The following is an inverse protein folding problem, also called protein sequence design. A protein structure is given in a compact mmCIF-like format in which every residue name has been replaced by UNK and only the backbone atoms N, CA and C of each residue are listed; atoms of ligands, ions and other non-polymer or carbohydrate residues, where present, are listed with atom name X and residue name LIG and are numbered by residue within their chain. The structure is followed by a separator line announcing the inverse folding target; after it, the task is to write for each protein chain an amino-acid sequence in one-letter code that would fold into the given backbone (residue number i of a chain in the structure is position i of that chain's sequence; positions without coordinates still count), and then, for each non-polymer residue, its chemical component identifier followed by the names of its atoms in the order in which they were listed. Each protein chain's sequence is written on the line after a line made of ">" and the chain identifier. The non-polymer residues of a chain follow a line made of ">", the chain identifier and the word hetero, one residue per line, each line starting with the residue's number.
data_IF_310465248802
#
_entry.id   IF_310465248802
#
_cell.length_a   1.000
_cell.length_b   1.000
_cell.length_c   1.000
_cell.angle_alpha   90.00
_cell.angle_beta   90.00
_cell.angle_gamma   90.00
#
_symmetry.space_group_name_H-M   'P 1'
#
loop_
_entity.id
_entity.type
_entity.pdbx_description
1 polymer ?
#
# COMPACT_ATOMS: atom_id res chain seq x y z
N UNK A 1 -9.50 0.41 -17.01
CA UNK A 1 -8.00 0.04 -16.72
C UNK A 1 -7.49 -0.09 -17.28
N UNK A 2 -6.70 1.16 -17.49
CA UNK A 2 -5.30 1.61 -17.97
C UNK A 2 -4.31 1.75 -17.00
N UNK A 3 -2.81 1.65 -17.75
CA UNK A 3 -1.64 1.88 -16.36
C UNK A 3 -1.66 3.12 -15.42
N UNK A 4 -2.70 4.24 -16.20
CA UNK A 4 -2.78 5.68 -15.61
C UNK A 4 -4.44 5.67 -14.60
N UNK A 5 -4.73 5.07 -14.85
CA UNK A 5 -6.32 4.25 -13.83
C UNK A 5 -5.94 3.81 -13.07
N UNK A 6 -4.95 2.59 -13.02
CA UNK A 6 -4.74 1.37 -11.91
C UNK A 6 -3.35 2.55 -11.47
N UNK A 7 -2.71 3.49 -11.76
CA UNK A 7 -1.78 4.29 -10.69
C UNK A 7 -2.55 4.89 -9.80
N UNK A 8 -3.51 5.67 -10.04
CA UNK A 8 -4.16 6.77 -9.76
C UNK A 8 -5.32 6.23 -8.64
N UNK A 9 -5.65 5.18 -8.87
CA UNK A 9 -6.32 4.35 -8.09
C UNK A 9 -6.05 4.11 -7.11
N UNK A 10 -4.93 3.34 -6.98
CA UNK A 10 -3.70 3.17 -6.29
C UNK A 10 -3.06 3.55 -4.95
N UNK A 11 -2.46 4.59 -5.83
CA UNK A 11 -2.15 6.06 -5.07
C UNK A 11 -2.90 6.57 -3.89
N UNK A 12 -4.53 6.87 -4.57
CA UNK A 12 -5.18 7.59 -3.78
C UNK A 12 -6.06 6.67 -2.70
N UNK A 13 -5.69 5.18 -2.68
CA UNK A 13 -6.15 4.48 -1.49
C UNK A 13 -5.19 4.23 -0.87
N UNK A 14 -3.73 4.46 -1.62
CA UNK A 14 -2.60 4.71 -0.40
C UNK A 14 -2.71 5.73 0.45
N UNK A 15 -3.19 6.90 0.09
CA UNK A 15 -2.98 8.04 0.53
C UNK A 15 -4.67 7.99 1.51
N UNK A 16 -5.62 7.72 1.40
CA UNK A 16 -6.43 7.24 1.52
C UNK A 16 -6.16 6.78 3.28
N UNK A 17 -5.79 5.33 3.49
CA UNK A 17 -5.01 4.46 4.21
C UNK A 17 -4.20 5.43 5.26
N UNK A 18 -3.08 6.07 4.62
CA UNK A 18 -2.55 7.40 5.75
C UNK A 18 -3.31 7.93 6.37
N UNK A 19 -5.02 8.70 5.51
CA UNK A 19 -5.02 9.67 6.27
C UNK A 19 -5.66 9.05 7.50
N UNK A 20 -5.90 7.65 7.83
CA UNK A 20 -6.38 7.20 8.84
C UNK A 20 -5.47 6.56 9.66
N UNK A 21 -4.18 7.40 9.44
CA UNK A 21 -3.29 7.60 10.93
C UNK A 21 -3.50 8.63 11.51
N UNK A 22 -3.91 8.66 12.65
CA UNK A 22 -4.11 10.17 13.72
C UNK A 22 -2.80 11.36 13.47
N UNK A 23 -3.28 12.61 12.85
CA UNK A 23 -2.24 13.49 12.81
C UNK A 23 -1.20 13.78 13.66
N UNK A 24 -1.69 13.17 15.18
CA UNK A 24 -1.05 13.88 16.09
C UNK A 24 0.49 12.76 15.87
N UNK A 25 0.24 11.77 15.55
CA UNK A 25 1.38 10.66 15.60
C UNK A 25 2.06 10.60 14.29
N UNK A 26 1.60 11.91 13.24
CA UNK A 26 2.31 11.87 11.78
C UNK A 26 3.22 13.40 11.69
N UNK A 27 4.35 13.13 11.07
CA UNK A 27 4.79 14.04 11.27
C UNK A 27 5.55 14.77 9.80
N UNK A 28 5.15 13.41 8.28
CA UNK A 28 5.34 13.71 7.07
C UNK A 28 4.47 12.44 5.75
N UNK A 29 4.04 13.06 4.95
CA UNK A 29 3.57 11.63 4.54
C UNK A 29 4.18 11.98 2.75
N UNK A 30 4.79 11.12 2.36
CA UNK A 30 5.41 11.13 1.04
C UNK A 30 4.97 10.00 -0.08
N UNK A 31 4.29 9.90 -0.69
CA UNK A 31 3.98 9.41 -1.28
C UNK A 31 4.93 9.20 -3.25
N UNK A 32 5.45 7.43 -3.17
CA UNK A 32 6.48 7.79 -4.39
C UNK A 32 5.86 7.92 -5.75
N UNK A 33 5.63 8.97 -6.70
CA UNK A 33 5.42 9.75 -7.67
C UNK A 33 5.48 8.40 -9.16
N UNK A 34 5.95 7.52 -8.79
CA UNK A 34 6.71 5.97 -9.74
C UNK A 34 6.30 4.99 -9.04
N UNK A 35 5.74 3.66 -9.44
CA UNK A 35 5.93 2.66 -9.38
C UNK A 35 6.61 1.67 -10.15
N UNK A 36 6.46 0.27 -10.02
CA UNK A 36 7.07 -0.65 -11.13
C UNK A 36 5.67 -1.43 -11.82
N UNK A 37 5.57 -2.54 -12.70
CA UNK A 37 5.00 -3.45 -13.33
C UNK A 37 5.10 -4.52 -12.58
N UNK A 38 4.57 -5.31 -12.33
CA UNK A 38 4.63 -6.73 -11.97
C UNK A 38 4.11 -7.95 -12.78
N UNK A 39 4.53 -8.91 -13.22
CA UNK A 39 3.16 -9.58 -14.06
C UNK A 39 1.87 -10.33 -12.71
N UNK A 40 1.23 -10.47 -13.91
CA UNK A 40 0.21 -11.70 -13.23
C UNK A 40 -0.12 -12.63 -13.66
N UNK A 41 -0.06 -12.47 -14.86
CA UNK A 41 0.08 -13.70 -15.80
C UNK A 41 0.84 -12.98 -17.03
N UNK A 42 0.91 -13.92 -18.19
CA UNK A 42 1.51 -13.63 -19.77
C UNK A 42 1.42 -12.55 -20.35
N UNK A 43 -0.20 -11.90 -20.14
CA UNK A 43 -0.65 -10.81 -20.61
C UNK A 43 -0.71 -9.76 -19.98
N UNK A 44 -1.28 -9.85 -18.60
CA UNK A 44 -1.79 -8.51 -17.23
C UNK A 44 -0.40 -8.89 -16.72
N UNK A 45 -0.72 -7.26 -16.06
CA UNK A 45 0.00 -6.74 -15.06
C UNK A 45 -0.47 -5.90 -14.16
N UNK A 46 0.45 -5.90 -13.31
CA UNK A 46 -0.28 -5.11 -12.21
C UNK A 46 0.47 -3.54 -11.98
N UNK A 47 0.18 -2.77 -11.39
CA UNK A 47 0.86 -1.35 -10.83
C UNK A 47 1.12 -1.89 -9.36
N UNK A 48 2.26 -1.42 -9.12
CA UNK A 48 2.72 -1.46 -7.66
C UNK A 48 3.65 -0.04 -7.63
N UNK A 49 2.75 0.46 -6.34
CA UNK A 49 3.38 1.51 -5.57
C UNK A 49 3.98 1.92 -3.82
N UNK A 50 4.01 2.50 -3.63
CA UNK A 50 3.97 2.89 -2.09
C UNK A 50 3.64 4.35 -1.74
N UNK A 51 3.68 4.64 -0.53
CA UNK A 51 3.32 5.81 0.42
C UNK A 51 4.17 5.83 1.65
N UNK A 52 4.67 6.25 2.01
CA UNK A 52 5.56 6.56 3.19
C UNK A 52 4.75 7.42 4.52
N UNK A 53 4.54 6.82 5.52
CA UNK A 53 4.39 8.25 6.30
C UNK A 53 5.52 8.19 7.71
N UNK A 54 5.79 9.57 7.48
CA UNK A 54 6.78 9.03 8.76
C UNK A 54 6.36 9.47 9.67
N UNK A 55 6.76 8.97 11.00
CA UNK A 55 5.65 9.29 12.56
C UNK A 55 6.86 10.42 13.35
N UNK A 56 6.28 10.93 13.97
CA UNK A 56 7.16 11.97 15.36
C UNK A 56 7.79 11.05 16.03
N UNK A 57 9.30 11.35 16.68
CA UNK A 57 10.01 10.42 17.06
C UNK A 57 9.29 9.29 18.34
N UNK A 58 8.95 10.23 19.03
CA UNK A 58 7.37 10.08 20.31
C UNK A 58 6.94 8.39 19.99
N UNK A 59 6.48 8.60 18.77
CA UNK A 59 5.22 7.60 18.04
C UNK A 59 5.99 6.25 18.15
N UNK A 60 4.59 5.20 18.93
CA UNK A 60 5.05 3.65 18.61
C UNK A 60 4.10 3.20 17.33
N UNK A 61 5.28 2.75 16.75
CA UNK A 61 5.38 2.61 15.19
C UNK A 61 4.36 1.18 15.16
N UNK A 62 4.38 0.43 15.58
CA UNK A 62 3.83 -1.06 16.10
C UNK A 62 2.24 -0.70 16.64
N UNK A 63 2.41 0.13 17.62
CA UNK A 63 1.27 0.43 18.07
C UNK A 63 -0.11 0.81 16.94
N UNK A 64 0.69 2.10 16.10
CA UNK A 64 -0.04 3.05 14.76
C UNK A 64 -0.12 1.82 13.92
N UNK A 65 0.68 1.05 13.55
CA UNK A 65 -0.36 0.06 12.63
C UNK A 65 -1.01 -0.97 13.33
N UNK A 66 -1.23 -1.46 14.56
CA UNK A 66 -2.32 -1.89 15.14
C UNK A 66 -3.49 -1.03 15.19
N UNK A 67 -3.40 -0.08 15.66
CA UNK A 67 -4.65 1.09 15.30
C UNK A 67 -5.23 1.51 13.77
N UNK A 68 -4.36 1.66 12.78
CA UNK A 68 -4.66 1.30 11.79
C UNK A 68 -5.38 0.13 11.11
N UNK A 69 -4.69 -0.99 11.61
CA UNK A 69 -5.37 -2.44 11.25
C UNK A 69 -7.57 -2.51 11.87
N UNK A 70 -7.32 -1.61 13.39
CA UNK A 70 -8.52 -2.06 13.78
C UNK A 70 -9.23 -0.77 13.19
N UNK A 71 -9.25 -0.23 12.70
CA UNK A 71 -9.81 1.16 11.74
C UNK A 71 -10.03 0.07 10.38
N UNK A 72 -9.02 -0.39 9.74
CA UNK A 72 -9.87 -1.03 8.79
C UNK A 72 -10.59 -2.02 8.73
N UNK A 73 -10.61 -3.38 9.81
CA UNK A 73 -10.98 -4.26 10.23
C UNK A 73 -12.80 -3.64 10.69
N UNK A 74 -12.88 -2.45 11.03
CA UNK A 74 -14.05 -2.04 11.40
C UNK A 74 -15.11 -1.59 9.82
N UNK A 75 -13.99 -0.77 9.38
CA UNK A 75 -14.92 -0.09 8.04
C UNK A 75 -15.27 -1.80 7.43
N UNK A 76 -14.98 -3.25 7.51
CA UNK A 76 -15.23 -4.29 6.98
C UNK A 76 -15.31 -4.28 5.38
N UNK A 77 -14.34 -3.43 4.69
CA UNK A 77 -14.16 -3.42 3.29
C UNK A 77 -13.53 -4.14 2.90
N UNK A 78 -11.95 -4.56 3.47
CA UNK A 78 -11.51 -5.77 3.31
C UNK A 78 -11.05 -6.73 4.27
N UNK A 79 -10.71 -7.80 3.36
CA UNK A 79 -9.95 -8.60 3.96
C UNK A 79 -9.02 -8.65 4.75
N UNK A 80 -9.05 -8.69 6.26
CA UNK A 80 -7.07 -7.98 6.44
C UNK A 80 -6.69 -9.30 7.13
N UNK A 81 -5.50 -9.51 6.61
CA UNK A 81 -4.20 -10.65 7.51
C UNK A 81 -3.01 -10.10 8.06
N UNK A 82 -2.55 -10.69 9.44
CA UNK A 82 -2.01 -10.23 10.12
C UNK A 82 -0.65 -10.54 10.37
N UNK A 83 0.24 -10.20 10.64
CA UNK A 83 1.64 -11.71 10.87
C UNK A 83 2.78 -10.46 11.75
N UNK A 84 3.58 -11.19 12.07
CA UNK A 84 4.74 -10.54 12.25
C UNK A 84 5.92 -11.26 11.46
N UNK A 85 7.09 -10.57 10.70
CA UNK A 85 7.59 -11.13 9.85
C UNK A 85 9.37 -11.88 10.28
N UNK A 86 10.10 -11.90 9.53
CA UNK A 86 11.29 -12.47 9.87
C UNK A 86 12.24 -11.42 10.49
N UNK A 87 12.07 -10.06 10.33
CA UNK A 87 12.50 -9.19 11.54
C UNK A 87 12.24 -8.64 11.85
N UNK A 88 10.97 -9.23 12.89
CA UNK A 88 10.35 -8.71 13.97
C UNK A 88 9.31 -7.96 13.92
N UNK A 89 8.97 -7.74 12.83
CA UNK A 89 8.18 -6.65 12.08
C UNK A 89 6.60 -7.06 12.02
N UNK A 90 5.71 -6.18 12.83
CA UNK A 90 3.74 -6.17 12.57
C UNK A 90 3.69 -5.56 11.22
N UNK A 91 3.09 -6.64 10.47
CA UNK A 91 2.97 -6.65 9.37
C UNK A 91 1.27 -6.66 8.94
N UNK A 92 0.24 -6.21 8.14
CA UNK A 92 -0.91 -6.14 7.92
C UNK A 92 -1.24 -6.16 6.56
N UNK A 93 -2.01 -7.11 5.80
CA UNK A 93 -2.36 -6.88 4.24
C UNK A 93 -3.98 -6.91 4.51
N UNK A 94 -4.21 -5.99 3.34
CA UNK A 94 -5.42 -5.86 3.02
C UNK A 94 -5.81 -6.37 1.48
N UNK A 95 -6.75 -7.06 1.83
CA UNK A 95 -7.26 -7.73 0.25
C UNK A 95 -8.51 -7.46 0.20
N UNK A 96 -9.17 -6.41 -1.08
CA UNK A 96 -10.12 -6.43 -1.63
C UNK A 96 -10.75 -7.78 -1.99
N UNK A 97 -12.07 -8.16 -1.19
CA UNK A 97 -12.52 -9.31 -1.49
C UNK A 97 -13.08 -9.30 -3.04
N UNK A 98 -12.90 -10.69 -3.21
CA UNK A 98 -13.22 -10.80 -4.95
C UNK A 98 -12.22 -10.27 -5.79
N UNK A 99 -11.24 -9.68 -5.34
CA UNK A 99 -10.01 -8.87 -6.27
C UNK A 99 -8.49 -9.19 -5.67
N UNK A 100 -7.59 -8.79 -6.68
CA UNK A 100 -6.43 -9.17 -6.38
C UNK A 100 -5.57 -7.84 -6.24
N UNK A 101 -6.59 -6.71 -5.98
CA UNK A 101 -5.44 -5.77 -5.69
C UNK A 101 -5.49 -5.68 -3.92
N UNK A 102 -4.63 -5.45 -3.51
CA UNK A 102 -3.84 -5.62 -2.15
C UNK A 102 -2.88 -4.61 -1.31
N UNK A 103 -3.26 -4.17 -0.13
CA UNK A 103 -1.81 -3.33 0.07
C UNK A 103 -1.36 -3.87 1.57
N UNK A 104 -0.03 -3.81 1.55
CA UNK A 104 0.68 -3.96 2.63
C UNK A 104 1.04 -2.71 3.22
N UNK A 105 0.84 -2.86 5.04
CA UNK A 105 1.50 -1.98 5.69
C UNK A 105 2.44 -2.23 6.82
N UNK A 106 3.42 -1.71 7.29
CA UNK A 106 4.05 -2.41 8.04
C UNK A 106 5.64 -0.99 8.57
N UNK A 107 6.14 -0.96 9.56
CA UNK A 107 6.78 -0.22 9.71
C UNK A 107 7.78 -0.17 8.34
N UNK A 108 9.03 0.56 7.63
CA UNK A 108 9.78 0.62 6.99
C UNK A 108 10.76 0.47 7.46
N UNK A 109 11.30 2.21 7.13
CA UNK A 109 12.50 2.57 8.06
C UNK A 109 11.78 3.57 8.91
N UNK A 110 13.24 3.14 10.78
CA UNK A 110 12.54 3.24 11.66
C UNK A 110 11.87 5.01 11.75
N UNK A 111 11.22 5.01 12.24
CA UNK A 111 9.91 5.46 12.40
C UNK A 111 8.79 6.01 11.37
N UNK A 112 9.05 5.08 10.26
CA UNK A 112 7.77 5.09 9.14
C UNK A 112 6.98 3.67 8.98
N UNK A 113 5.81 4.03 8.74
CA UNK A 113 5.20 3.39 8.19
C UNK A 113 5.05 3.37 6.52
N UNK A 114 5.62 2.34 6.29
CA UNK A 114 5.51 2.06 4.30
C UNK A 114 4.14 1.18 3.47
N UNK A 115 2.91 1.84 3.31
CA UNK A 115 1.74 1.66 2.85
C UNK A 115 2.32 1.53 1.32
N UNK A 116 2.41 -0.47 1.15
CA UNK A 116 2.75 -1.05 -0.41
C UNK A 116 1.16 -0.92 -0.83
N UNK A 117 1.04 -0.85 -2.16
CA UNK A 117 -0.19 -1.44 -3.11
C UNK A 117 0.35 -2.02 -3.90
N UNK A 118 -0.76 -3.29 -4.85
CA UNK A 118 -0.65 -3.79 -5.92
C UNK A 118 -2.04 -3.28 -6.17
N UNK A 119 -2.31 -2.71 -7.45
CA UNK A 119 -3.57 -2.63 -8.24
C UNK A 119 -4.10 -3.87 -8.58
N UNK A 120 -5.30 -3.90 -9.26
CA UNK A 120 -5.91 -4.84 -10.01
C UNK A 120 -5.10 -4.98 -11.32
N UNK A 121 -5.33 -6.17 -12.05
CA UNK A 121 -4.38 -6.76 -13.47
C UNK A 121 -5.25 -5.81 -14.04
N UNK A 122 -3.89 -5.65 -15.06
CA UNK A 122 -4.96 -4.93 -16.38
C UNK A 122 -3.85 -5.50 -17.93
N UNK A 123 -4.29 -5.37 -18.78
CA UNK A 123 -3.46 -5.46 -20.20
C UNK A 123 -2.79 -4.33 -20.51
N UNK A 124 -1.48 -3.94 -20.81
CA UNK A 124 -0.68 -3.17 -21.33
C UNK A 124 -1.12 -2.59 -22.89
N UNK A 125 -0.80 -1.61 -22.87
CA UNK A 125 -1.38 -1.41 -24.56
C UNK A 125 -0.07 -1.42 -25.14
N UNK A 126 -0.22 -1.82 -26.71
CA UNK A 126 0.98 -2.56 -27.12
C UNK A 126 2.05 -1.71 -27.39
N UNK A 127 3.50 -2.40 -27.19
CA UNK A 127 4.51 -1.24 -27.47
C UNK A 127 4.81 -0.75 -25.91
N UNK A 128 4.10 -1.07 -25.10
CA UNK A 128 4.66 -0.82 -23.70
C UNK A 128 5.58 -1.56 -23.16
N UNK A 129 7.38 -1.12 -23.04
CA UNK A 129 7.95 -1.85 -22.34
C UNK A 129 7.71 -2.13 -20.83
N UNK A 130 7.66 -3.59 -20.14
CA UNK A 130 7.15 -3.39 -18.88
C UNK A 130 8.20 -2.98 -17.81
N UNK A 131 9.16 -3.53 -18.50
CA UNK A 131 10.33 -3.05 -17.18
C UNK A 131 11.09 -1.34 -16.80
N UNK A 132 9.78 -1.00 -17.49
CA UNK A 132 9.48 0.58 -16.90
C UNK A 132 9.92 1.26 -15.36
N UNK A 133 10.00 2.32 -15.09
CA UNK A 133 9.22 2.93 -14.06
C UNK A 133 7.87 3.98 -14.44
N UNK A 134 6.92 3.89 -13.74
CA UNK A 134 5.59 4.21 -14.32
C UNK A 134 4.98 4.88 -13.27
#
# INVERSE_FOLDING_TARGET
>A
MTLEEAKAEAQAAELELASLIPEDVVASIEQKPDGTLFSCDEERHRWKGSTTVVLVPEADTTAVVKQLESVVRDEGRFSVESWVDVTDTYSVQLTLPGSVENYIFSEGEPHTIRIASGSVCFTLPEGVYPGGKF
#
